data_IF_236288767477
#
_entry.id   IF_236288767477
#
_cell.length_a   1.000
_cell.length_b   1.000
_cell.length_c   1.000
_cell.angle_alpha   90.00
_cell.angle_beta   90.00
_cell.angle_gamma   90.00
#
_symmetry.space_group_name_H-M   'P 1'
#
loop_
_entity.id
_entity.type
_entity.pdbx_description
1 polymer ?
#
# COMPACT_ATOMS: atom_id res chain seq x y z
N UNK A 1 7.97 -14.67 14.21
CA UNK A 1 6.89 -14.10 13.18
C UNK A 1 5.77 -13.76 13.81
N UNK A 2 5.20 -12.65 13.08
CA UNK A 2 4.24 -12.01 13.95
C UNK A 2 3.41 -11.59 13.03
N UNK A 3 1.82 -11.59 12.36
CA UNK A 3 0.81 -10.80 11.85
C UNK A 3 1.18 -9.34 12.10
N UNK A 4 0.92 -8.80 11.16
CA UNK A 4 0.79 -7.15 10.94
C UNK A 4 -0.40 -6.56 12.54
N UNK A 5 -1.58 -7.57 12.83
CA UNK A 5 -2.72 -6.98 13.77
C UNK A 5 -2.04 -7.54 15.07
N UNK A 6 -0.66 -7.43 15.30
CA UNK A 6 -0.36 -8.16 16.99
C UNK A 6 1.06 -8.17 16.47
N UNK A 7 1.92 -6.94 16.59
CA UNK A 7 3.13 -7.01 16.64
C UNK A 7 4.18 -6.61 18.10
N UNK A 8 5.30 -7.66 17.80
CA UNK A 8 5.75 -8.33 19.39
C UNK A 8 6.87 -6.73 19.87
N UNK A 9 6.26 -5.67 19.75
CA UNK A 9 6.79 -4.40 20.09
C UNK A 9 6.11 -3.87 21.03
N UNK A 10 6.63 -2.86 22.53
CA UNK A 10 5.98 -3.10 23.50
C UNK A 10 5.49 -1.18 22.95
N UNK A 11 4.55 -0.87 23.90
CA UNK A 11 3.70 0.31 23.76
C UNK A 11 4.71 1.48 23.37
N UNK A 12 3.97 2.10 22.66
CA UNK A 12 4.68 3.63 22.08
C UNK A 12 6.26 3.55 22.13
N UNK A 13 6.93 2.40 21.46
CA UNK A 13 8.09 1.98 21.27
C UNK A 13 8.76 2.30 19.82
N UNK A 14 7.65 2.62 18.72
CA UNK A 14 8.20 2.79 17.24
C UNK A 14 7.78 4.18 16.74
N UNK A 15 8.67 4.26 16.35
CA UNK A 15 9.34 5.75 15.38
C UNK A 15 8.34 5.90 14.48
N UNK A 16 8.61 4.75 13.30
CA UNK A 16 8.61 4.68 12.25
C UNK A 16 7.45 3.35 11.82
N UNK A 17 6.84 3.23 10.99
CA UNK A 17 6.03 1.76 10.69
C UNK A 17 6.17 2.55 9.76
N UNK A 18 5.95 1.21 8.72
CA UNK A 18 6.01 1.49 7.17
C UNK A 18 5.23 0.17 6.97
N UNK A 19 3.90 0.25 5.71
CA UNK A 19 3.30 -0.70 5.32
C UNK A 19 3.41 -0.72 3.50
N UNK A 20 4.62 -1.51 3.04
CA UNK A 20 5.31 -1.46 1.55
C UNK A 20 4.61 -2.28 0.88
N UNK A 21 3.12 -2.08 -0.10
CA UNK A 21 2.43 -2.89 -0.70
C UNK A 21 1.94 -3.99 0.17
N UNK A 22 2.02 -3.98 1.28
CA UNK A 22 1.11 -4.86 1.87
C UNK A 22 0.00 -4.82 3.07
N UNK A 23 -0.67 -3.31 3.25
CA UNK A 23 -1.60 -3.15 3.56
C UNK A 23 -2.84 -3.82 2.65
N UNK A 24 -2.65 -3.74 2.14
CA UNK A 24 -4.24 -4.49 1.18
C UNK A 24 -4.28 -5.88 1.75
N UNK A 25 -3.63 -6.08 2.62
CA UNK A 25 -3.99 -8.43 3.36
C UNK A 25 -4.64 -7.89 4.46
N UNK A 26 -4.64 -6.55 4.93
CA UNK A 26 -4.31 -6.71 6.78
C UNK A 26 -6.07 -6.56 7.03
N UNK A 27 -6.39 -6.82 8.07
CA UNK A 27 -7.20 -6.60 8.95
C UNK A 27 -7.39 -5.10 9.05
N UNK A 28 -7.95 -4.47 8.70
CA UNK A 28 -7.34 -2.71 9.11
C UNK A 28 -8.40 -2.35 10.34
N UNK A 29 -9.36 -3.02 11.11
CA UNK A 29 -10.32 -3.07 12.41
C UNK A 29 -9.03 -3.25 13.45
N UNK A 30 -7.89 -4.24 13.03
CA UNK A 30 -6.97 -4.73 13.76
C UNK A 30 -6.16 -4.03 14.15
N UNK A 31 -5.59 -4.11 12.53
CA UNK A 31 -4.28 -3.53 12.11
C UNK A 31 -4.16 -1.73 12.60
N UNK A 32 -5.07 -1.08 12.30
CA UNK A 32 -5.17 0.31 12.80
C UNK A 32 -5.04 0.96 14.47
N UNK A 33 -5.53 -0.26 15.16
CA UNK A 33 -5.40 -0.05 16.81
C UNK A 33 -4.14 -0.80 17.14
N UNK A 34 -3.43 -1.53 16.45
CA UNK A 34 -1.99 -2.30 16.94
C UNK A 34 -1.15 -1.34 16.85
N UNK A 35 -1.40 -0.54 15.39
CA UNK A 35 -0.69 0.55 14.96
C UNK A 35 -0.72 2.03 15.97
N UNK A 36 -1.69 2.16 16.66
CA UNK A 36 -1.67 3.10 17.71
C UNK A 36 -0.92 2.54 18.51
N UNK A 37 -1.08 1.32 18.85
CA UNK A 37 -0.28 0.64 20.24
C UNK A 37 0.73 1.07 20.77
N UNK A 38 1.74 0.91 19.33
CA UNK A 38 3.55 0.65 19.21
C UNK A 38 3.70 2.03 19.06
N UNK A 39 2.97 2.45 18.31
CA UNK A 39 3.56 4.27 17.77
C UNK A 39 4.19 5.17 19.03
N UNK A 40 5.36 5.30 18.88
CA UNK A 40 5.43 6.53 20.32
C UNK A 40 4.66 8.04 19.65
N UNK A 41 4.69 8.62 20.84
CA UNK A 41 4.30 10.06 20.80
C UNK A 41 4.85 10.67 19.38
N UNK A 42 4.70 11.38 18.38
CA UNK A 42 4.95 11.82 17.09
C UNK A 42 5.76 10.53 16.02
N UNK A 43 5.21 9.56 16.31
CA UNK A 43 5.68 8.18 15.69
C UNK A 43 4.64 8.27 14.30
N UNK A 44 5.16 8.05 13.28
CA UNK A 44 5.11 7.84 11.74
C UNK A 44 4.25 6.73 11.28
N UNK A 45 3.28 6.51 10.57
CA UNK A 45 2.86 5.42 9.75
C UNK A 45 2.86 5.44 8.37
N UNK A 46 4.17 5.27 7.71
CA UNK A 46 3.96 5.35 6.11
C UNK A 46 3.38 4.69 4.82
N UNK A 47 2.13 4.61 4.61
CA UNK A 47 2.12 3.51 3.82
C UNK A 47 2.30 3.70 2.35
N UNK A 48 2.38 2.74 1.41
CA UNK A 48 2.91 3.10 0.44
C UNK A 48 3.27 1.79 -0.52
N UNK A 49 3.24 1.88 -1.89
CA UNK A 49 3.22 0.75 -2.51
C UNK A 49 2.83 1.02 -4.03
N UNK A 50 2.73 0.36 -5.19
CA UNK A 50 2.71 0.43 -6.63
C UNK A 50 1.41 -0.96 -6.76
N UNK A 51 0.57 -0.39 -7.96
CA UNK A 51 0.17 -0.76 -8.98
C UNK A 51 -0.08 -0.59 -10.00
N UNK A 52 0.14 -1.30 -11.11
CA UNK A 52 -0.02 -1.03 -12.59
C UNK A 52 1.72 -0.73 -13.02
N UNK A 53 2.54 -0.95 -13.03
CA UNK A 53 4.16 -1.06 -12.91
C UNK A 53 4.33 -1.12 -14.63
N UNK A 54 4.54 0.05 -14.97
CA UNK A 54 5.12 -0.01 -16.44
C UNK A 54 6.31 0.23 -16.88
N UNK A 55 7.23 -0.49 -17.72
CA UNK A 55 8.57 -0.30 -17.55
C UNK A 55 9.02 1.22 -18.53
N UNK A 56 10.28 1.34 -18.04
CA UNK A 56 10.49 2.96 -18.59
C UNK A 56 11.60 2.32 -19.98
N UNK A 57 11.10 3.24 -20.72
CA UNK A 57 11.98 2.73 -22.09
C UNK A 57 12.95 4.42 -22.91
N UNK A 58 14.51 4.12 -22.30
CA UNK A 58 14.39 5.24 -23.85
C UNK A 58 14.03 5.47 -25.11
N UNK A 59 14.08 4.24 -26.09
CA UNK A 59 13.32 4.58 -27.20
C UNK A 59 11.66 5.36 -27.07
N UNK A 60 11.19 6.07 -27.59
CA UNK A 60 10.02 6.40 -27.43
C UNK A 60 8.93 5.72 -28.25
N UNK A 61 9.11 4.95 -29.39
CA UNK A 61 8.26 3.94 -30.03
C UNK A 61 7.86 2.84 -29.40
N UNK A 62 9.07 2.11 -28.90
CA UNK A 62 8.88 1.02 -28.32
C UNK A 62 8.87 1.43 -26.97
N UNK A 63 8.82 2.70 -26.23
CA UNK A 63 8.34 2.81 -24.88
C UNK A 63 6.29 2.37 -25.01
N UNK A 64 6.04 3.69 -26.13
CA UNK A 64 4.63 3.53 -26.61
C UNK A 64 4.15 2.01 -26.93
N UNK A 65 4.72 1.38 -27.92
CA UNK A 65 4.51 -0.40 -27.71
C UNK A 65 4.11 -1.09 -26.60
N UNK A 66 4.99 -0.75 -25.73
CA UNK A 66 5.17 -1.76 -24.38
C UNK A 66 3.90 -0.89 -23.61
N UNK A 67 3.82 0.33 -23.58
CA UNK A 67 3.17 0.96 -22.87
C UNK A 67 1.12 0.10 -23.03
N UNK A 68 0.82 0.25 -24.52
CA UNK A 68 0.06 -0.43 -25.11
C UNK A 68 -0.26 -1.82 -24.32
N UNK A 69 0.97 -2.71 -24.84
CA UNK A 69 0.32 -3.93 -24.82
C UNK A 69 0.41 -3.92 -23.03
N UNK A 70 1.05 -3.55 -22.11
CA UNK A 70 0.62 -2.87 -20.40
C UNK A 70 -0.94 -2.85 -20.41
N UNK A 71 -1.08 -1.84 -20.71
CA UNK A 71 -2.94 -1.28 -21.34
C UNK A 71 -3.90 -2.83 -21.41
N UNK A 72 -3.72 -3.04 -22.54
CA UNK A 72 -4.22 -4.84 -22.45
C UNK A 72 -3.80 -5.94 -22.26
N UNK A 73 -2.53 -5.86 -21.42
CA UNK A 73 -2.52 -7.20 -20.74
C UNK A 73 -3.60 -7.08 -19.20
N UNK A 74 -3.03 -5.68 -18.52
CA UNK A 74 -3.71 -5.72 -17.37
C UNK A 74 -5.35 -5.21 -17.41
N UNK A 75 -6.31 -4.70 -18.67
CA UNK A 75 -7.36 -5.02 -19.14
C UNK A 75 -7.96 -6.18 -19.24
N UNK A 76 -7.48 -7.16 -19.83
CA UNK A 76 -7.45 -8.80 -20.10
C UNK A 76 -7.52 -9.46 -18.56
N UNK A 77 -6.70 -9.31 -17.90
CA UNK A 77 -6.78 -9.90 -16.29
C UNK A 77 -7.38 -9.19 -15.36
N UNK A 78 -8.13 -7.61 -15.57
CA UNK A 78 -8.86 -7.27 -14.20
C UNK A 78 -10.11 -8.07 -14.16
N UNK A 79 -11.09 -8.84 -14.82
CA UNK A 79 -11.80 -9.63 -14.30
C UNK A 79 -11.44 -11.21 -13.08
N UNK A 80 -9.82 -11.20 -13.10
CA UNK A 80 -9.39 -12.19 -12.68
C UNK A 80 -8.60 -11.65 -11.54
N UNK A 81 -8.86 -10.58 -11.39
CA UNK A 81 -7.81 -9.88 -10.47
C UNK A 81 -8.97 -10.05 -8.91
N UNK A 82 -8.09 -9.91 -7.92
CA UNK A 82 -8.62 -10.12 -6.35
C UNK A 82 -9.13 -8.57 -6.12
N UNK A 83 -10.07 -8.35 -6.88
CA UNK A 83 -10.18 -6.68 -6.63
C UNK A 83 -9.97 -5.92 -5.42
N UNK A 84 -10.64 -6.69 -4.31
CA UNK A 84 -10.90 -5.83 -3.11
C UNK A 84 -9.53 -6.16 -2.63
N UNK A 85 -8.16 -6.80 -3.03
CA UNK A 85 -7.02 -6.32 -2.32
C UNK A 85 -6.21 -5.29 -3.29
N UNK A 86 -6.56 -5.16 -4.46
CA UNK A 86 -5.94 -3.98 -5.84
C UNK A 86 -6.71 -3.10 -5.88
N UNK A 87 -7.69 -2.58 -5.29
CA UNK A 87 -8.29 -1.55 -5.24
C UNK A 87 -7.36 -0.63 -4.08
N UNK A 88 -7.46 -1.24 -2.89
CA UNK A 88 -6.56 -0.32 -2.19
C UNK A 88 -5.31 0.64 -2.89
N UNK A 89 -4.20 -0.34 -3.21
CA UNK A 89 -3.59 0.41 -4.36
C UNK A 89 -3.88 1.28 -5.87
N UNK A 90 -5.31 0.43 -6.45
CA UNK A 90 -5.32 1.66 -7.16
C UNK A 90 -5.98 2.82 -7.08
N UNK A 91 -6.75 2.87 -5.78
CA UNK A 91 -7.12 4.26 -4.93
C UNK A 91 -5.98 5.63 -4.45
N UNK A 92 -4.68 4.77 -4.37
CA UNK A 92 -3.71 5.01 -3.63
C UNK A 92 -3.93 5.55 -2.34
N UNK A 93 -4.41 4.11 -1.47
CA UNK A 93 -5.25 4.34 -0.35
C UNK A 93 -6.27 5.68 0.03
N UNK A 94 -6.37 6.41 -1.13
CA UNK A 94 -7.27 7.67 -0.76
C UNK A 94 -9.04 7.13 0.11
N UNK A 95 -9.18 5.98 -0.10
CA UNK A 95 -10.88 5.70 0.41
C UNK A 95 -10.15 4.93 2.00
N UNK A 96 -8.85 4.48 2.34
CA UNK A 96 -8.80 4.18 3.66
C UNK A 96 -8.95 5.52 4.55
N UNK A 97 -10.44 5.06 5.34
CA UNK A 97 -10.73 5.81 7.20
C UNK A 97 -9.18 5.65 8.01
N UNK A 98 -8.23 6.45 7.55
CA UNK A 98 -6.73 6.11 8.41
C UNK A 98 -7.65 7.16 9.76
N UNK A 99 -7.37 6.71 11.04
CA UNK A 99 -7.75 7.54 12.29
C UNK A 99 -6.64 8.27 13.09
N UNK A 100 -5.88 8.48 11.97
CA UNK A 100 -4.35 9.78 12.18
C UNK A 100 -3.93 10.49 11.40
N UNK A 101 -3.66 11.87 11.98
CA UNK A 101 -3.54 12.86 11.16
C UNK A 101 -2.26 12.87 10.28
N UNK A 102 -2.73 13.43 9.13
CA UNK A 102 -2.24 13.17 7.59
C UNK A 102 -0.85 14.33 7.72
N UNK A 103 0.25 14.12 7.61
CA UNK A 103 1.75 15.21 8.14
C UNK A 103 2.65 15.18 6.81
N UNK A 104 2.93 16.27 6.73
CA UNK A 104 4.01 16.15 5.37
C UNK A 104 5.40 16.28 6.32
N UNK A 105 6.65 15.29 6.10
CA UNK A 105 7.70 15.20 6.66
C UNK A 105 8.90 15.62 5.91
#
# INVERSE_FOLDING_TARGET
ASPAEQLPFSDGSVQLLTAATSMHWFNLDLFLPEVRRILCVNGTMAVYGYHYMKPELKDPVRAAEIDELYDKYYETLEPYLLMRHVNMLKSRYKDVKFPFEEVVR
#
